data_IF_245989407635
#
_entry.id   IF_245989407635
#
_cell.length_a   1.000
_cell.length_b   1.000
_cell.length_c   1.000
_cell.angle_alpha   90.00
_cell.angle_beta   90.00
_cell.angle_gamma   90.00
#
_symmetry.space_group_name_H-M   'P 1'
#
loop_
_entity.id
_entity.type
_entity.pdbx_description
1 polymer ?
#
# COMPACT_ATOMS: atom_id res chain seq x y z
N UNK A 1 8.61 18.94 6.96
CA UNK A 1 8.67 17.61 7.94
C UNK A 1 8.45 16.34 7.12
N UNK A 2 8.99 15.00 7.62
CA UNK A 2 8.57 13.91 6.96
C UNK A 2 7.12 13.37 7.38
N UNK A 3 6.18 12.67 6.73
CA UNK A 3 5.38 11.91 7.29
C UNK A 3 5.87 10.84 8.70
N UNK A 4 6.66 10.04 7.76
CA UNK A 4 7.12 8.80 8.54
C UNK A 4 8.45 9.06 9.50
N UNK A 5 7.74 8.06 10.58
CA UNK A 5 8.94 8.05 11.73
C UNK A 5 10.16 7.42 10.94
N UNK A 6 11.44 7.63 11.63
CA UNK A 6 12.83 7.53 11.46
C UNK A 6 12.85 5.96 10.59
N UNK A 7 12.71 5.40 11.34
CA UNK A 7 12.89 4.29 11.45
C UNK A 7 12.03 3.08 10.05
N UNK A 8 10.75 3.84 9.98
CA UNK A 8 10.27 3.70 8.68
C UNK A 8 11.09 4.20 7.26
N UNK A 9 11.53 5.37 7.48
CA UNK A 9 12.28 5.52 5.90
C UNK A 9 13.61 4.91 6.19
N UNK A 10 14.53 4.54 7.14
CA UNK A 10 15.72 4.07 6.73
C UNK A 10 15.04 2.75 5.95
N UNK A 11 14.31 1.77 6.88
CA UNK A 11 13.73 0.92 5.97
C UNK A 11 13.64 0.66 4.84
N UNK A 12 12.55 1.75 4.27
CA UNK A 12 12.24 1.84 2.67
C UNK A 12 13.54 2.16 1.75
N UNK A 13 14.44 3.08 2.37
CA UNK A 13 15.93 3.76 1.81
C UNK A 13 16.22 1.96 1.62
N UNK A 14 16.41 1.46 2.61
CA UNK A 14 17.58 0.33 2.27
C UNK A 14 16.63 -0.70 1.59
N UNK A 15 15.34 -0.87 1.23
CA UNK A 15 15.17 -1.67 0.23
C UNK A 15 15.15 -1.14 -0.93
N UNK A 16 15.18 0.40 -1.19
CA UNK A 16 15.64 0.98 -2.72
C UNK A 16 14.10 1.31 -2.35
N UNK A 17 13.43 1.13 -2.19
CA UNK A 17 12.04 1.68 -2.18
C UNK A 17 11.89 3.19 -2.45
N UNK A 18 11.61 3.28 -4.00
CA UNK A 18 10.75 5.12 -3.78
C UNK A 18 9.43 5.72 -3.05
N UNK A 19 9.68 6.92 -2.77
CA UNK A 19 8.82 6.89 -1.71
C UNK A 19 8.41 8.47 -1.67
N UNK A 20 6.69 9.04 -1.28
CA UNK A 20 6.53 10.10 -2.11
C UNK A 20 5.18 10.37 -0.93
N UNK A 21 5.51 11.29 -0.04
CA UNK A 21 4.49 11.66 0.88
C UNK A 21 3.62 12.57 0.91
N UNK A 22 2.65 12.56 0.68
CA UNK A 22 1.27 13.38 0.39
C UNK A 22 0.40 13.87 1.75
N UNK A 23 0.16 15.22 1.66
CA UNK A 23 -1.19 15.62 2.60
C UNK A 23 -2.44 16.07 1.66
N UNK A 24 -3.66 15.27 1.54
CA UNK A 24 -4.72 15.99 0.86
C UNK A 24 -6.23 16.06 1.92
N UNK A 25 -6.49 17.09 1.94
CA UNK A 25 -7.96 17.23 2.91
C UNK A 25 -7.88 16.50 4.35
N UNK A 26 -6.59 16.68 5.06
CA UNK A 26 -6.20 16.14 6.41
C UNK A 26 -5.91 14.44 6.42
N UNK A 27 -5.97 14.49 5.38
CA UNK A 27 -5.79 12.26 5.15
C UNK A 27 -3.76 12.23 4.82
N UNK A 28 -3.04 11.58 5.68
CA UNK A 28 -1.87 11.49 5.30
C UNK A 28 -1.96 9.94 4.57
N UNK A 29 -0.78 10.36 3.48
CA UNK A 29 -0.62 9.48 2.00
C UNK A 29 0.70 8.89 2.01
N UNK A 30 0.78 7.70 2.23
CA UNK A 30 2.87 7.60 1.45
C UNK A 30 2.10 6.58 0.19
N UNK A 31 3.29 7.06 -0.53
CA UNK A 31 2.95 5.72 -2.23
C UNK A 31 4.80 5.49 -2.05
N UNK A 32 4.28 4.25 -2.35
CA UNK A 32 5.73 3.60 -2.23
C UNK A 32 5.38 3.15 -3.90
N UNK A 33 6.25 3.61 -4.94
CA UNK A 33 6.48 3.41 -6.33
C UNK A 33 7.21 2.90 -7.08
N UNK A 34 6.26 1.96 -7.67
CA UNK A 34 7.06 0.42 -9.08
C UNK A 34 7.33 -0.28 -7.61
N UNK A 35 6.31 -0.85 -7.38
CA UNK A 35 6.24 -1.89 -7.09
C UNK A 35 6.32 -2.84 -7.89
N UNK A 36 6.96 -4.01 -7.52
CA UNK A 36 7.04 -5.06 -8.43
C UNK A 36 6.34 -6.31 -8.33
N UNK A 37 5.18 -6.57 -9.40
CA UNK A 37 4.17 -7.65 -9.25
C UNK A 37 5.45 -8.46 -9.07
N UNK A 38 4.36 -9.97 -8.56
CA UNK A 38 4.42 -11.53 -9.32
C UNK A 38 4.50 -11.33 -11.11
N UNK A 39 5.18 -12.27 -11.56
CA UNK A 39 5.24 -12.67 -13.29
C UNK A 39 4.55 -13.29 -13.29
N UNK A 40 3.61 -12.45 -14.60
CA UNK A 40 2.75 -13.59 -15.17
C UNK A 40 1.16 -13.35 -14.39
N UNK A 41 1.24 -13.02 -13.48
CA UNK A 41 0.11 -12.95 -12.35
C UNK A 41 -1.01 -11.75 -13.16
N UNK A 42 -0.37 -10.86 -12.82
CA UNK A 42 -1.25 -9.19 -13.58
C UNK A 42 -1.44 -8.87 -14.57
N UNK A 43 -1.82 -7.79 -15.29
CA UNK A 43 -1.92 -7.24 -16.28
C UNK A 43 -0.54 -5.99 -16.87
N UNK A 44 -0.05 -5.72 -15.40
CA UNK A 44 0.94 -5.07 -15.40
C UNK A 44 2.28 -5.46 -14.50
N UNK A 45 3.86 -5.45 -14.96
CA UNK A 45 4.84 -6.08 -14.02
C UNK A 45 5.17 -4.79 -12.82
N UNK A 46 4.57 -3.55 -12.56
CA UNK A 46 4.95 -2.76 -11.75
C UNK A 46 3.58 -1.88 -11.22
N UNK A 47 3.15 -1.71 -9.95
CA UNK A 47 2.33 -0.85 -9.28
C UNK A 47 2.85 0.07 -8.37
N UNK A 48 2.17 1.66 -8.07
CA UNK A 48 2.55 2.13 -7.33
C UNK A 48 1.25 1.68 -6.06
N UNK A 49 1.50 1.88 -4.71
CA UNK A 49 0.97 1.72 -3.47
C UNK A 49 0.95 3.16 -2.94
N UNK A 50 -0.60 3.17 -2.56
CA UNK A 50 -0.72 4.32 -1.17
C UNK A 50 -1.16 3.77 -0.18
N UNK A 51 -0.82 3.96 0.88
CA UNK A 51 -0.63 4.01 2.33
C UNK A 51 -1.26 4.81 3.33
N UNK A 52 -2.65 5.34 3.49
CA UNK A 52 -3.16 5.92 4.22
C UNK A 52 -2.72 6.10 5.38
N UNK A 53 -2.07 6.92 6.12
CA UNK A 53 -1.78 6.53 7.49
C UNK A 53 -2.94 7.33 8.75
N UNK A 54 -2.92 6.54 9.49
CA UNK A 54 -4.01 6.89 10.42
C UNK A 54 -3.28 8.30 11.41
N UNK A 55 -4.30 9.48 12.01
CA UNK A 55 -4.09 9.73 12.54
C UNK A 55 -2.46 10.11 13.85
N UNK A 56 -2.45 8.78 14.18
CA UNK A 56 -1.50 8.12 15.49
C UNK A 56 -0.50 7.18 14.92
N UNK A 57 -0.42 7.15 13.63
CA UNK A 57 0.48 6.39 13.19
C UNK A 57 2.15 6.35 13.61
N UNK A 58 2.73 5.82 14.10
CA UNK A 58 2.71 3.94 13.75
C UNK A 58 2.16 3.36 15.25
N UNK A 59 1.49 4.13 16.24
CA UNK A 59 0.27 3.60 17.60
C UNK A 59 -0.72 2.73 16.65
N UNK A 60 -0.98 3.51 15.84
CA UNK A 60 -2.29 2.93 14.80
C UNK A 60 -2.12 2.27 13.49
N UNK A 61 -2.57 1.14 13.69
CA UNK A 61 -2.13 0.56 11.98
C UNK A 61 -2.51 0.71 10.73
N UNK A 62 -2.52 1.13 9.83
CA UNK A 62 -2.77 1.58 8.75
C UNK A 62 -3.61 0.67 8.44
N UNK A 63 -5.20 0.64 7.77
CA UNK A 63 -6.39 -0.14 7.68
C UNK A 63 -6.21 -0.62 6.78
N UNK A 64 -5.44 -0.28 5.48
CA UNK A 64 -5.92 -0.72 3.73
C UNK A 64 -4.60 -0.30 3.17
N UNK A 65 -4.63 -1.03 1.42
CA UNK A 65 -3.56 -0.25 0.99
C UNK A 65 -4.33 -0.14 -0.06
N UNK A 66 -3.84 0.92 -1.36
CA UNK A 66 -4.31 0.91 -2.26
C UNK A 66 -3.50 1.12 -3.74
N UNK A 67 -3.94 0.88 -4.98
CA UNK A 67 -3.14 0.40 -5.94
C UNK A 67 -3.49 1.01 -7.42
N UNK A 68 -2.18 1.67 -7.79
CA UNK A 68 -3.02 2.33 -8.91
C UNK A 68 -1.40 2.02 -10.20
N UNK A 69 -1.80 1.47 -11.35
CA UNK A 69 -2.73 1.16 -11.62
C UNK A 69 -3.74 0.22 -11.54
N UNK A 70 -5.34 0.40 -11.39
CA UNK A 70 -5.81 -0.69 -11.10
C UNK A 70 -5.50 -2.07 -11.49
N UNK A 71 -5.76 -3.09 -10.47
CA UNK A 71 -4.77 -4.18 -10.93
C UNK A 71 -5.70 -5.21 -11.50
N UNK A 72 -5.60 -6.16 -12.39
CA UNK A 72 -6.59 -7.39 -13.65
C UNK A 72 -5.72 -8.31 -12.98
N UNK A 73 -6.43 -9.64 -12.82
CA UNK A 73 -5.37 -10.92 -12.74
C UNK A 73 -5.20 -11.34 -14.14
N UNK A 74 -3.90 -11.70 -14.86
CA UNK A 74 -4.34 -12.32 -16.27
C UNK A 74 -5.31 -13.60 -16.50
N UNK A 75 -5.33 -14.52 -15.58
CA UNK A 75 -6.05 -15.56 -15.42
C UNK A 75 -7.12 -15.10 -15.52
N UNK A 76 -8.40 -15.19 -16.45
CA UNK A 76 -9.80 -14.80 -16.46
C UNK A 76 -9.94 -13.22 -16.59
N UNK A 77 -9.08 -12.44 -16.77
CA UNK A 77 -9.14 -10.99 -16.97
C UNK A 77 -10.28 -10.34 -15.81
N UNK A 78 -9.88 -10.49 -14.53
CA UNK A 78 -11.23 -10.43 -13.76
C UNK A 78 -9.61 -9.75 -12.48
N UNK A 79 -10.75 -8.36 -11.88
CA UNK A 79 -10.73 -7.76 -10.37
C UNK A 79 -10.12 -8.87 -9.29
N UNK A 80 -8.80 -8.78 -8.59
CA UNK A 80 -8.89 -9.61 -7.38
C UNK A 80 -9.97 -9.38 -6.65
N UNK A 81 -9.97 -10.67 -5.69
CA UNK A 81 -11.50 -10.41 -4.40
C UNK A 81 -11.27 -8.92 -3.77
N UNK A 82 -12.14 -8.53 -2.87
CA UNK A 82 -12.50 -7.28 -2.08
C UNK A 82 -11.55 -6.30 -2.64
N UNK A 83 -11.33 -5.69 -4.16
CA UNK A 83 -11.03 -4.48 -4.78
C UNK A 83 -11.74 -3.84 -5.51
N UNK A 84 -13.14 -3.81 -5.48
CA UNK A 84 -13.97 -3.29 -5.97
C UNK A 84 -14.37 -1.52 -5.64
N UNK A 85 -13.91 -1.51 -4.53
CA UNK A 85 -13.99 0.05 -4.27
C UNK A 85 -12.79 0.92 -4.90
N UNK A 86 -13.24 2.36 -4.57
CA UNK A 86 -12.21 2.85 -5.31
C UNK A 86 -11.64 4.12 -4.05
N UNK A 87 -11.03 4.57 -3.91
CA UNK A 87 -10.09 5.85 -3.30
C UNK A 87 -10.04 7.15 -4.01
N UNK A 88 -10.53 7.84 -4.24
CA UNK A 88 -10.01 9.38 -4.51
C UNK A 88 -9.05 10.23 -3.43
N UNK A 89 -7.74 10.08 -4.32
CA UNK A 89 -6.45 10.91 -3.23
C UNK A 89 -5.21 11.15 -4.18
N UNK A 90 -4.42 12.47 -4.51
CA UNK A 90 -3.71 12.87 -4.92
C UNK A 90 -4.22 13.16 -6.03
N UNK A 91 -4.48 13.35 -6.56
CA UNK A 91 -5.54 13.62 -8.06
C UNK A 91 -5.94 12.29 -8.70
N UNK A 92 -5.51 10.90 -8.15
CA UNK A 92 -5.60 9.68 -9.02
C UNK A 92 -7.00 8.60 -7.85
N UNK A 93 -7.43 7.88 -9.09
CA UNK A 93 -8.77 6.92 -8.32
C UNK A 93 -7.79 5.72 -7.97
N UNK A 94 -7.70 5.17 -7.16
CA UNK A 94 -7.01 4.31 -6.18
C UNK A 94 -7.57 3.42 -6.24
N UNK A 95 -7.19 1.95 -6.95
CA UNK A 95 -8.25 0.47 -6.37
C UNK A 95 -8.08 0.04 -4.99
N UNK A 96 -9.10 0.44 -4.17
CA UNK A 96 -8.63 -0.07 -2.79
C UNK A 96 -8.69 -1.69 -2.44
N UNK A 97 -7.35 -1.76 -1.65
CA UNK A 97 -7.41 -3.95 -1.24
C UNK A 97 -7.77 -3.64 -0.06
N UNK A 98 -9.27 -4.67 0.22
CA UNK A 98 -9.44 -4.59 1.75
C UNK A 98 -9.06 -5.98 2.18
N UNK A 99 -8.11 -5.82 2.65
CA UNK A 99 -6.71 -6.25 3.74
C UNK A 99 -6.59 -6.05 5.27
N UNK A 100 -7.67 -5.74 6.08
CA UNK A 100 -8.00 -5.38 7.49
C UNK A 100 -6.69 -6.25 8.43
N UNK A 101 -6.14 -5.37 9.73
CA UNK A 101 -4.78 -5.59 10.56
C UNK A 101 -5.19 -5.86 12.03
N UNK A 102 -5.90 -7.10 12.20
CA UNK A 102 -6.25 -7.16 13.69
C UNK A 102 -5.06 -7.22 14.82
N UNK A 103 -4.14 -7.89 14.14
CA UNK A 103 -3.09 -8.33 14.97
C UNK A 103 -1.76 -6.87 15.17
N UNK A 104 -1.90 -5.83 15.00
CA UNK A 104 -0.93 -4.60 14.87
C UNK A 104 -0.84 -4.43 16.86
N UNK A 105 0.82 -4.02 16.70
CA UNK A 105 1.73 -4.04 17.81
C UNK A 105 1.68 -2.67 18.02
N UNK A 106 1.43 -1.82 18.73
CA UNK A 106 1.94 -0.57 18.82
C UNK A 106 3.17 -0.49 19.31
N UNK A 107 4.30 0.52 18.95
CA UNK A 107 6.16 0.61 19.56
C UNK A 107 6.45 -0.54 18.69
N UNK A 108 5.79 -1.18 18.06
CA UNK A 108 7.19 -2.73 17.30
C UNK A 108 6.39 -2.80 16.27
N UNK A 109 5.27 -2.52 15.32
CA UNK A 109 4.89 -2.63 14.42
C UNK A 109 5.54 -1.03 13.58
N UNK A 110 5.37 -1.12 12.26
CA UNK A 110 5.91 -0.12 11.46
C UNK A 110 5.14 -0.16 9.85
N UNK A 111 6.48 0.93 9.09
CA UNK A 111 6.08 0.83 7.44
C UNK A 111 6.55 -0.77 6.94
N UNK A 112 7.44 -1.44 7.35
CA UNK A 112 7.51 -2.98 7.28
C UNK A 112 6.33 -4.22 7.50
N UNK A 113 5.78 -4.01 8.41
CA UNK A 113 4.61 -4.86 8.91
C UNK A 113 3.44 -4.59 7.87
N UNK A 114 3.38 -3.46 7.13
CA UNK A 114 2.33 -2.81 5.84
C UNK A 114 3.26 -3.58 4.98
N UNK A 115 4.05 -3.09 4.50
CA UNK A 115 4.26 -3.38 3.20
C UNK A 115 4.86 -5.07 3.07
N UNK A 116 4.98 -6.08 4.22
CA UNK A 116 5.28 -7.54 4.23
C UNK A 116 3.52 -8.17 4.01
N UNK A 117 2.14 -7.42 4.42
CA UNK A 117 1.28 -7.69 4.07
C UNK A 117 0.53 -7.25 2.53
N UNK A 118 1.20 -6.03 1.61
CA UNK A 118 1.03 -5.35 0.69
C UNK A 118 1.40 -6.56 -0.66
N UNK A 119 2.65 -6.88 -0.31
CA UNK A 119 3.77 -8.57 -0.76
C UNK A 119 3.05 -9.74 -0.67
N UNK A 120 2.08 -10.07 0.24
CA UNK A 120 1.93 -10.84 0.82
C UNK A 120 0.42 -11.06 -0.06
N UNK A 121 -0.25 -10.18 -0.17
CA UNK A 121 -1.80 -9.72 -0.66
C UNK A 121 -1.73 -9.83 -2.10
N UNK A 122 -0.59 -9.31 -2.94
CA UNK A 122 -0.13 -9.39 -4.40
C UNK A 122 0.06 -10.61 -4.42
N UNK A 123 1.25 -11.32 -3.94
CA UNK A 123 1.08 -12.88 -4.21
C UNK A 123 0.03 -13.95 -4.24
N UNK A 124 -1.01 -13.58 -3.27
CA UNK A 124 -1.87 -14.62 -2.56
C UNK A 124 -3.45 -14.18 -3.51
N UNK A 125 -3.60 -13.13 -4.55
CA UNK A 125 -4.58 -12.52 -5.15
C UNK A 125 -4.79 -13.87 -5.72
N UNK A 126 -6.59 -13.41 -5.76
CA UNK A 126 -7.42 -14.52 -6.34
C UNK A 126 -8.80 -14.05 -6.51
#
# INVERSE_FOLDING_TARGET
MSLLPRQDRLYLEGRGITVREVIEGGKKGVILTGITLPEGKYQVAQVDILILLPPSYPEVAPDMFYAVPHLKLLAGQREPRCTQARQAFDGQNWQRWSRHNNQWRPGTDGIWTMLKRVEEALEVAA
#
